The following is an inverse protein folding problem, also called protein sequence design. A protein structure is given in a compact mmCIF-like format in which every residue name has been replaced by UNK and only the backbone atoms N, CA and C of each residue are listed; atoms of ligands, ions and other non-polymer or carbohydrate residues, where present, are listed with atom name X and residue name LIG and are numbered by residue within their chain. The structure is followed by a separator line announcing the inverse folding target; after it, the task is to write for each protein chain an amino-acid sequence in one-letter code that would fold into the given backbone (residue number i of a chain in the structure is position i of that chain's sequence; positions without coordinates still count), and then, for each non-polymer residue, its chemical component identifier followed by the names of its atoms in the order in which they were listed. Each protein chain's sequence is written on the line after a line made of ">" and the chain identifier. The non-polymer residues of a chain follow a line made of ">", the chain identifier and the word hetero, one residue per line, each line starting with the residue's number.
data_IF_366174914506
#
_entry.id   IF_366174914506
#
_cell.length_a   1.000
_cell.length_b   1.000
_cell.length_c   1.000
_cell.angle_alpha   90.00
_cell.angle_beta   90.00
_cell.angle_gamma   90.00
#
_symmetry.space_group_name_H-M   'P 1'
#
loop_
_entity.id
_entity.type
_entity.pdbx_description
1 polymer ?
#
# COMPACT_ATOMS: atom_id res chain seq x y z
N UNK A 1 11.58 21.35 14.24
CA UNK A 1 11.64 20.08 14.85
C UNK A 1 10.62 18.91 13.66
N UNK A 2 11.24 18.25 13.40
CA UNK A 2 10.45 16.93 12.70
C UNK A 2 9.85 16.34 13.35
N UNK A 3 8.91 16.56 13.70
CA UNK A 3 7.76 15.92 14.18
C UNK A 3 7.27 14.55 13.26
N UNK A 4 8.15 13.65 13.51
CA UNK A 4 7.68 12.21 12.76
C UNK A 4 6.56 11.22 13.68
N UNK A 5 5.96 11.29 13.12
CA UNK A 5 4.93 10.30 13.52
C UNK A 5 5.28 8.93 13.21
N UNK A 6 6.16 8.24 13.70
CA UNK A 6 6.24 6.75 13.18
C UNK A 6 5.37 5.88 14.03
N UNK A 7 4.45 6.07 13.86
CA UNK A 7 2.88 5.11 14.94
C UNK A 7 3.56 3.43 14.23
N UNK A 8 4.37 3.06 15.29
CA UNK A 8 4.05 1.42 15.16
C UNK A 8 2.75 0.75 14.67
N UNK A 9 2.23 -0.66 14.39
CA UNK A 9 0.72 -1.29 14.87
C UNK A 9 0.35 -0.94 16.14
N UNK A 10 -0.79 -0.67 16.21
CA UNK A 10 -1.25 -0.56 17.64
C UNK A 10 -0.39 0.65 18.56
N UNK A 11 0.25 1.45 18.29
CA UNK A 11 0.87 2.24 19.04
C UNK A 11 0.12 3.19 19.71
N UNK A 12 0.62 3.81 20.97
CA UNK A 12 -0.30 4.77 21.38
C UNK A 12 -0.32 5.72 21.05
N UNK A 13 -1.66 6.48 21.09
CA UNK A 13 -1.81 8.13 20.04
C UNK A 13 -0.85 8.98 20.61
N UNK A 14 -0.60 10.20 19.60
CA UNK A 14 0.23 10.73 19.49
C UNK A 14 0.16 11.33 20.97
N UNK A 15 1.08 12.03 22.23
CA UNK A 15 1.31 12.50 23.29
C UNK A 15 0.41 14.01 23.19
N UNK A 16 0.33 14.54 22.14
CA UNK A 16 -0.06 16.17 22.46
C UNK A 16 -1.50 15.89 22.33
N UNK A 17 -2.27 14.89 21.15
CA UNK A 17 -3.33 15.12 21.79
C UNK A 17 -4.79 14.11 23.07
N UNK A 18 -3.55 13.77 23.55
CA UNK A 18 -3.56 13.01 24.62
C UNK A 18 -3.73 14.04 25.76
N UNK A 19 -2.68 14.86 25.34
CA UNK A 19 -2.37 15.99 26.80
C UNK A 19 -3.33 17.09 26.75
N UNK A 20 -3.88 17.50 25.18
CA UNK A 20 -5.07 18.16 25.30
C UNK A 20 -5.98 17.78 26.19
N UNK A 21 -6.66 16.60 26.08
CA UNK A 21 -7.71 15.96 26.49
C UNK A 21 -7.52 15.92 28.10
N UNK A 22 -6.15 15.24 28.28
CA UNK A 22 -6.00 15.47 30.44
C UNK A 22 -5.84 14.38 30.06
N UNK A 23 -5.52 13.06 29.06
CA UNK A 23 -4.99 11.71 29.01
C UNK A 23 -3.55 11.48 29.19
N UNK A 24 -2.79 12.42 29.45
CA UNK A 24 -1.19 12.23 29.54
C UNK A 24 -1.27 13.47 30.05
N UNK A 25 0.18 13.47 30.92
CA UNK A 25 1.04 14.66 31.41
C UNK A 25 2.11 15.09 30.04
N UNK A 26 2.39 16.16 30.15
CA UNK A 26 3.84 16.56 29.40
C UNK A 26 4.61 17.71 29.83
N UNK A 27 5.39 18.15 30.66
CA UNK A 27 6.07 19.51 31.47
C UNK A 27 6.91 20.23 30.29
N UNK A 28 6.94 19.47 28.80
CA UNK A 28 7.69 19.92 27.95
C UNK A 28 6.51 20.95 26.98
N UNK A 29 5.44 20.06 27.03
CA UNK A 29 3.98 20.65 26.28
C UNK A 29 3.33 22.27 26.99
N UNK A 30 3.58 21.63 28.40
CA UNK A 30 3.25 22.69 29.20
C UNK A 30 3.77 23.91 29.46
N UNK A 31 5.49 23.68 29.67
CA UNK A 31 6.27 25.49 29.70
C UNK A 31 5.99 25.61 27.86
N UNK A 32 6.00 24.87 26.98
CA UNK A 32 5.57 25.46 25.48
C UNK A 32 4.46 26.57 25.49
N UNK A 33 3.02 25.86 26.43
CA UNK A 33 1.91 26.62 26.64
C UNK A 33 1.66 28.31 26.85
N UNK A 34 2.83 28.07 28.52
CA UNK A 34 2.97 29.04 29.60
C UNK A 34 4.00 30.20 28.52
N UNK A 35 4.40 30.01 28.16
CA UNK A 35 5.78 30.96 27.01
C UNK A 35 5.01 31.46 25.26
N UNK A 36 3.66 30.54 25.36
CA UNK A 36 3.49 31.02 24.31
C UNK A 36 2.54 32.29 24.11
N UNK A 37 2.35 32.65 23.17
CA UNK A 37 0.90 34.03 22.81
C UNK A 37 -0.59 33.80 22.48
N UNK A 38 -0.07 32.34 22.50
CA UNK A 38 -1.81 31.70 22.36
C UNK A 38 -2.84 32.17 22.98
N UNK A 39 -4.06 32.59 22.69
CA UNK A 39 -5.29 32.33 23.39
C UNK A 39 -6.02 31.60 24.57
N UNK A 40 -4.94 30.12 24.28
CA UNK A 40 -5.09 29.06 25.14
C UNK A 40 -6.16 28.04 23.82
N UNK A 41 -6.66 27.11 25.05
CA UNK A 41 -7.22 26.11 23.83
C UNK A 41 -8.76 26.12 23.97
N UNK A 42 -9.90 26.40 22.66
CA UNK A 42 -11.14 26.52 23.01
C UNK A 42 -11.71 25.27 23.34
N UNK A 43 -12.58 25.25 23.99
CA UNK A 43 -14.00 24.09 23.54
C UNK A 43 -13.84 23.06 22.52
N UNK A 44 -14.25 23.60 21.11
CA UNK A 44 -14.08 23.08 20.28
C UNK A 44 -12.71 22.24 19.82
N UNK A 45 -11.68 22.79 20.64
CA UNK A 45 -10.56 22.01 20.27
C UNK A 45 -10.56 20.89 20.76
N UNK A 46 -10.93 20.99 22.33
CA UNK A 46 -11.26 19.77 23.39
C UNK A 46 -11.85 18.71 22.56
N UNK A 47 -13.49 18.84 22.07
CA UNK A 47 -14.00 18.03 21.42
C UNK A 47 -13.76 17.37 20.19
N UNK A 48 -12.46 18.52 19.33
CA UNK A 48 -12.30 17.40 18.39
C UNK A 48 -10.98 16.74 19.06
N UNK A 49 -10.39 17.11 19.84
CA UNK A 49 -8.98 16.29 20.30
C UNK A 49 -9.55 14.83 21.12
N UNK A 50 -10.90 14.93 21.45
CA UNK A 50 -11.71 13.88 21.84
C UNK A 50 -11.82 13.07 21.24
N UNK A 51 -12.55 13.26 20.16
CA UNK A 51 -12.81 12.47 18.79
C UNK A 51 -11.79 11.93 18.04
N UNK A 52 -10.20 12.66 18.15
CA UNK A 52 -9.08 12.20 17.56
C UNK A 52 -8.58 10.79 18.19
N UNK A 53 -8.56 11.15 19.80
CA UNK A 53 -8.26 9.94 20.75
C UNK A 53 -8.90 8.73 20.04
N UNK A 54 -10.58 8.99 20.48
CA UNK A 54 -11.57 7.68 20.30
C UNK A 54 -11.14 7.08 18.89
N UNK A 55 -11.30 8.28 17.99
CA UNK A 55 -10.34 7.47 16.27
C UNK A 55 -9.22 6.21 16.37
N UNK A 56 -8.56 6.70 17.14
CA UNK A 56 -6.90 6.63 16.85
C UNK A 56 -6.79 5.51 18.05
N UNK A 57 -7.74 4.97 19.18
CA UNK A 57 -7.83 3.80 19.52
C UNK A 57 -8.43 2.44 18.90
N UNK A 58 -9.80 3.07 18.27
CA UNK A 58 -10.17 2.00 17.36
C UNK A 58 -9.36 1.57 16.05
N UNK A 59 -9.12 2.74 15.81
CA UNK A 59 -8.23 2.01 14.67
C UNK A 59 -6.66 1.36 15.25
N UNK A 60 -6.48 1.56 16.49
CA UNK A 60 -5.56 0.30 17.00
C UNK A 60 -6.54 -1.26 17.31
N UNK A 61 -7.39 -1.35 17.58
CA UNK A 61 -8.06 -2.33 17.72
C UNK A 61 -8.32 -3.46 16.76
N UNK A 62 -8.94 -2.56 15.72
CA UNK A 62 -8.94 -3.07 14.52
C UNK A 62 -7.66 -3.60 13.95
N UNK A 63 -6.29 -2.75 14.20
CA UNK A 63 -4.77 -3.45 13.75
C UNK A 63 -4.54 -4.40 14.25
N UNK A 64 -4.83 -4.32 15.38
CA UNK A 64 -4.76 -5.63 16.54
C UNK A 64 -5.83 -7.31 15.61
N UNK A 65 -6.67 -6.62 15.49
CA UNK A 65 -8.13 -8.30 15.10
C UNK A 65 -7.58 -8.25 13.72
N UNK A 66 -6.49 -7.44 12.83
CA UNK A 66 -6.15 -7.49 11.47
C UNK A 66 -4.84 -8.00 11.17
N UNK A 67 -4.23 -7.85 12.18
CA UNK A 67 -3.03 -8.99 12.59
C UNK A 67 -2.82 -10.23 13.22
N UNK A 68 -3.65 -10.64 13.93
CA UNK A 68 -4.79 -11.90 14.07
C UNK A 68 -5.06 -13.06 12.81
N UNK A 69 -6.03 -12.08 12.24
CA UNK A 69 -6.45 -12.54 11.19
C UNK A 69 -5.49 -13.05 9.92
N UNK A 70 -4.37 -12.16 9.42
CA UNK A 70 -3.43 -12.38 9.23
C UNK A 70 -2.73 -13.55 8.88
N UNK A 71 -2.27 -13.55 10.51
CA UNK A 71 -1.54 -14.57 10.84
C UNK A 71 -1.93 -16.46 10.49
N UNK A 72 -2.71 -16.59 9.39
CA UNK A 72 -3.15 -17.50 9.13
C UNK A 72 -2.65 -18.14 8.44
N UNK A 73 -2.03 -19.90 8.28
CA UNK A 73 -1.00 -20.48 7.99
C UNK A 73 -0.75 -19.88 6.29
N UNK A 74 -2.28 -20.19 5.99
CA UNK A 74 -2.88 -20.33 4.39
C UNK A 74 -1.92 -18.63 3.79
N UNK A 75 -1.67 -17.90 4.38
CA UNK A 75 -1.47 -16.28 4.16
C UNK A 75 -0.28 -16.24 3.94
N UNK A 76 0.68 -17.16 4.89
CA UNK A 76 2.31 -17.27 4.86
C UNK A 76 3.10 -16.84 3.74
N UNK A 77 2.88 -17.44 2.84
CA UNK A 77 3.35 -16.81 1.24
C UNK A 77 3.09 -15.83 0.72
N UNK A 78 2.15 -15.35 1.34
CA UNK A 78 1.84 -13.75 0.86
C UNK A 78 2.53 -12.70 1.82
N UNK A 79 2.59 -13.21 2.98
CA UNK A 79 3.07 -12.27 3.77
C UNK A 79 4.36 -11.93 3.46
N UNK A 80 5.18 -13.06 3.51
CA UNK A 80 6.56 -13.27 2.58
C UNK A 80 6.70 -12.76 1.54
N UNK A 81 6.09 -12.54 0.17
CA UNK A 81 6.13 -11.88 -0.49
C UNK A 81 6.03 -10.48 0.04
N UNK A 82 5.11 -9.72 0.53
CA UNK A 82 4.69 -8.70 0.99
C UNK A 82 6.20 -7.92 2.05
N UNK A 83 6.89 -8.57 2.76
CA UNK A 83 7.84 -8.55 3.47
C UNK A 83 9.08 -8.18 2.42
N UNK A 84 9.12 -9.25 1.17
CA UNK A 84 10.31 -9.01 0.09
C UNK A 84 9.66 -7.35 -0.39
N UNK A 85 8.64 -6.85 -0.44
CA UNK A 85 8.72 -5.05 -1.01
C UNK A 85 8.39 -4.63 0.21
N UNK A 86 8.52 -5.20 1.37
CA UNK A 86 8.52 -3.73 2.31
C UNK A 86 6.82 -3.16 2.68
N UNK A 87 5.99 -3.87 2.45
CA UNK A 87 4.65 -3.21 2.58
C UNK A 87 3.97 -3.20 4.27
N UNK A 88 3.22 -2.00 4.01
CA UNK A 88 2.86 -2.36 5.87
C UNK A 88 1.74 -3.18 5.86
N UNK A 89 1.32 -3.06 7.00
CA UNK A 89 -0.25 -3.80 7.76
C UNK A 89 -1.38 -3.73 6.77
N UNK A 90 -1.63 -2.39 6.59
CA UNK A 90 -2.91 -1.83 5.78
C UNK A 90 -2.71 -2.22 4.07
N UNK A 91 -2.08 -1.40 3.80
CA UNK A 91 -1.53 -2.12 2.44
C UNK A 91 -1.31 -3.50 2.19
N UNK A 92 -0.93 -4.69 2.77
CA UNK A 92 -0.64 -5.93 2.52
C UNK A 92 -2.40 -7.08 3.04
N UNK A 93 -2.91 -6.24 3.74
CA UNK A 93 -4.50 -6.17 3.55
C UNK A 93 -5.09 -6.09 2.84
N UNK A 94 -5.20 -4.87 2.34
CA UNK A 94 -5.98 -4.21 1.24
C UNK A 94 -5.10 -5.37 0.05
N UNK A 95 -4.39 -5.39 -0.25
CA UNK A 95 -3.68 -6.32 -1.34
C UNK A 95 -4.67 -7.77 -1.45
N UNK A 96 -4.05 -8.25 -0.11
CA UNK A 96 -4.61 -9.96 0.03
C UNK A 96 -6.16 -9.88 -0.18
N UNK A 97 -6.92 -9.24 0.59
CA UNK A 97 -8.20 -9.36 0.34
C UNK A 97 -8.83 -9.23 -1.12
N UNK A 98 -7.85 -8.97 -2.15
CA UNK A 98 -8.20 -9.08 -3.55
C UNK A 98 -7.54 -9.89 -4.39
N UNK A 99 -6.54 -10.59 -3.52
CA UNK A 99 -5.45 -11.13 -4.55
C UNK A 99 -5.34 -12.88 -3.97
N UNK A 100 -6.06 -12.75 -2.54
CA UNK A 100 -6.37 -14.08 -2.55
C UNK A 100 -7.34 -15.12 -2.95
N UNK A 101 -7.62 -16.08 -3.40
CA UNK A 101 -6.39 -17.12 -3.62
C UNK A 101 -5.68 -17.02 -5.10
N UNK A 102 -4.55 -17.22 -4.78
CA UNK A 102 -3.56 -16.53 -6.32
C UNK A 102 -3.67 -17.61 -7.12
N UNK A 103 -4.15 -18.73 -6.96
CA UNK A 103 -4.87 -20.22 -8.07
C UNK A 103 -6.28 -19.39 -9.06
N UNK A 104 -6.68 -18.50 -8.10
CA UNK A 104 -8.07 -17.67 -9.29
C UNK A 104 -7.80 -16.99 -10.43
N UNK A 105 -6.25 -16.75 -10.22
CA UNK A 105 -5.25 -16.61 -11.64
C UNK A 105 -4.97 -17.69 -12.70
N UNK A 106 -4.68 -18.85 -12.12
CA UNK A 106 -4.11 -19.71 -13.13
C UNK A 106 -4.87 -20.43 -13.52
N UNK A 107 -4.93 -21.25 -15.23
CA UNK A 107 -5.64 -22.17 -15.35
C UNK A 107 -5.65 -23.67 -14.43
N UNK A 108 -6.91 -24.78 -14.86
CA UNK A 108 -7.26 -25.72 -14.30
C UNK A 108 -5.99 -26.62 -13.93
N UNK A 109 -4.58 -26.44 -14.25
CA UNK A 109 -3.43 -27.07 -13.86
C UNK A 109 -2.65 -26.71 -12.97
N UNK A 110 -2.98 -24.90 -12.53
CA UNK A 110 -2.51 -24.26 -11.40
C UNK A 110 -1.39 -23.36 -11.93
N UNK A 111 -1.05 -23.17 -13.78
CA UNK A 111 -0.53 -22.77 -14.02
C UNK A 111 -0.57 -21.62 -15.36
N UNK A 112 -0.07 -20.76 -15.27
CA UNK A 112 -0.08 -19.21 -16.17
C UNK A 112 -0.86 -19.04 -17.30
N UNK A 113 -1.87 -18.93 -17.58
CA UNK A 113 -2.93 -19.06 -18.56
C UNK A 113 -1.84 -18.13 -19.33
N UNK A 114 -1.04 -18.29 -20.76
CA UNK A 114 -0.53 -17.76 -21.69
C UNK A 114 -0.66 -18.41 -23.00
N UNK A 115 -0.99 -17.20 -23.80
CA UNK A 115 -1.58 -17.50 -25.40
C UNK A 115 0.03 -16.99 -26.43
N UNK A 116 0.85 -17.71 -27.00
CA UNK A 116 2.11 -16.83 -28.15
C UNK A 116 0.74 -16.10 -29.19
N UNK A 117 1.40 -15.05 -29.29
CA UNK A 117 0.68 -14.61 -30.42
C UNK A 117 1.97 -14.40 -31.28
N UNK A 118 2.30 -14.84 -32.04
CA UNK A 118 3.55 -14.78 -32.99
C UNK A 118 4.76 -14.48 -31.95
N UNK A 119 5.88 -13.56 -32.02
CA UNK A 119 6.98 -12.97 -31.54
C UNK A 119 6.75 -12.55 -30.34
N UNK A 120 5.39 -12.78 -29.53
CA UNK A 120 5.37 -12.46 -28.11
C UNK A 120 4.07 -13.21 -27.82
N UNK A 121 4.35 -13.25 -26.16
CA UNK A 121 3.17 -14.06 -25.26
C UNK A 121 2.36 -13.25 -24.57
N UNK A 122 1.52 -13.27 -24.64
CA UNK A 122 -0.07 -12.86 -23.69
C UNK A 122 -0.16 -13.54 -22.53
N UNK A 123 0.35 -12.89 -21.79
CA UNK A 123 -0.12 -13.69 -20.17
C UNK A 123 -1.11 -12.80 -19.70
N UNK A 124 -2.32 -13.78 -19.57
CA UNK A 124 -3.50 -13.56 -19.18
C UNK A 124 -3.75 -13.60 -18.15
N UNK A 125 -3.30 -14.27 -16.99
CA UNK A 125 -3.27 -14.31 -15.70
C UNK A 125 -2.30 -13.31 -14.78
N UNK A 126 -1.65 -13.12 -15.55
CA UNK A 126 -0.88 -11.58 -15.01
C UNK A 126 -1.46 -10.66 -15.57
N UNK A 127 -2.61 -10.88 -16.55
CA UNK A 127 -3.12 -9.31 -16.92
C UNK A 127 -4.61 -9.25 -15.64
N UNK A 128 -5.12 -10.32 -15.64
CA UNK A 128 -6.76 -10.86 -14.68
C UNK A 128 -5.64 -10.11 -13.59
N UNK A 129 -4.70 -10.75 -12.70
CA UNK A 129 -4.55 -10.46 -11.49
C UNK A 129 -3.95 -8.86 -11.42
N UNK A 130 -2.94 -8.12 -12.47
CA UNK A 130 -3.04 -6.90 -12.54
C UNK A 130 -4.18 -5.95 -12.53
N UNK A 131 -5.44 -6.48 -13.25
CA UNK A 131 -6.47 -5.98 -13.27
C UNK A 131 -7.58 -5.64 -12.13
N UNK A 132 -7.01 -6.78 -11.23
CA UNK A 132 -8.02 -6.72 -9.99
C UNK A 132 -7.53 -5.98 -9.15
N UNK A 133 -6.17 -6.00 -8.94
CA UNK A 133 -5.16 -4.55 -8.18
C UNK A 133 -5.34 -3.41 -8.52
N UNK A 134 -6.27 -3.22 -9.49
CA UNK A 134 -6.51 -1.47 -10.34
C UNK A 134 -5.23 -1.37 -11.09
N UNK A 135 -4.17 -1.85 -11.82
CA UNK A 135 -3.14 -1.69 -12.46
C UNK A 135 -3.29 -2.36 -13.83
N UNK A 136 -4.16 -2.31 -14.25
CA UNK A 136 -4.37 -2.84 -16.06
C UNK A 136 -5.86 -2.31 -16.47
N UNK A 137 -5.44 -1.40 -17.61
CA UNK A 137 -6.61 -0.59 -18.38
C UNK A 137 -7.50 -1.52 -19.47
N UNK A 138 -9.22 -0.81 -18.71
CA UNK A 138 -10.21 -2.04 -19.49
C UNK A 138 -10.47 -0.78 -20.63
N UNK A 139 -10.94 -1.73 -21.78
CA UNK A 139 -11.49 -0.79 -22.81
C UNK A 139 -12.93 -0.67 -22.50
N UNK A 140 -13.01 0.60 -22.51
CA UNK A 140 -14.90 1.23 -22.38
C UNK A 140 -14.88 1.48 -24.29
N UNK A 141 -15.96 0.51 -24.86
CA UNK A 141 -16.54 1.27 -26.07
C UNK A 141 -18.36 1.27 -25.77
N UNK A 142 -18.37 2.16 -25.53
CA UNK A 142 -20.42 2.43 -25.59
C UNK A 142 -20.13 3.18 -26.80
N UNK A 143 -21.36 2.79 -27.74
CA UNK A 143 -21.69 2.84 -28.94
C UNK A 143 -21.73 4.14 -29.64
N UNK A 144 -21.17 4.77 -30.87
CA UNK A 144 -20.70 5.53 -31.23
C UNK A 144 -19.76 6.67 -30.63
N UNK A 145 -19.42 6.30 -29.86
CA UNK A 145 -18.09 7.35 -29.38
C UNK A 145 -16.65 6.83 -29.30
N UNK A 146 -15.51 7.57 -29.27
CA UNK A 146 -14.46 6.61 -29.63
C UNK A 146 -13.93 5.97 -28.24
N UNK A 147 -13.76 4.89 -28.58
CA UNK A 147 -12.68 3.87 -27.76
C UNK A 147 -11.99 4.61 -26.71
N UNK A 148 -12.05 4.47 -25.43
CA UNK A 148 -11.79 5.16 -24.23
C UNK A 148 -10.67 4.10 -22.87
N UNK A 149 -9.99 4.14 -23.16
CA UNK A 149 -9.09 3.50 -21.73
C UNK A 149 -9.71 3.66 -20.47
N UNK A 150 -10.28 3.43 -20.00
CA UNK A 150 -10.75 3.39 -18.21
C UNK A 150 -9.67 2.38 -17.11
N UNK A 151 -9.71 3.39 -16.31
CA UNK A 151 -9.19 2.63 -14.98
C UNK A 151 -10.52 1.62 -14.21
N UNK A 152 -9.68 0.09 -14.78
CA UNK A 152 -10.60 -0.84 -14.22
C UNK A 152 -9.92 -1.44 -12.51
N UNK A 153 -11.05 -2.29 -12.05
CA UNK A 153 -10.18 -2.87 -10.61
C UNK A 153 -10.41 -2.02 -9.64
N UNK A 154 -9.88 -2.51 -8.19
CA UNK A 154 -9.80 -1.96 -6.80
C UNK A 154 -9.15 -0.26 -6.96
N UNK A 155 -9.87 0.72 -6.47
CA UNK A 155 -9.52 2.12 -6.05
C UNK A 155 -8.30 2.21 -5.04
N UNK A 156 -8.78 0.67 -4.14
CA UNK A 156 -8.00 1.17 -2.64
C UNK A 156 -6.66 0.55 -2.94
N UNK A 157 -7.00 -0.47 -3.75
CA UNK A 157 -5.33 -1.44 -4.05
C UNK A 157 -4.50 -0.57 -4.64
N UNK A 158 -5.17 0.30 -6.12
CA UNK A 158 -4.48 1.22 -6.68
C UNK A 158 -3.79 2.41 -5.70
N UNK A 159 -4.66 2.85 -5.25
CA UNK A 159 -3.74 4.27 -4.29
C UNK A 159 -2.90 3.17 -3.24
N UNK A 160 -3.64 2.24 -2.61
CA UNK A 160 -2.23 1.29 -1.40
C UNK A 160 -1.00 0.91 -2.56
N UNK A 161 -0.97 0.82 -3.86
CA UNK A 161 0.14 0.69 -4.28
C UNK A 161 0.96 1.70 -4.96
N UNK A 162 0.15 3.03 -5.25
CA UNK A 162 0.85 4.40 -5.32
C UNK A 162 1.56 4.62 -4.23
N UNK A 163 1.12 5.01 -2.99
CA UNK A 163 1.70 4.77 -1.80
C UNK A 163 2.59 4.04 -1.31
N UNK A 164 3.30 3.21 -1.78
CA UNK A 164 4.17 1.91 -1.40
C UNK A 164 5.30 2.76 -2.24
N UNK A 165 4.75 3.04 -3.94
CA UNK A 165 6.25 3.82 -4.48
C UNK A 165 6.38 4.79 -3.79
N UNK A 166 5.59 5.79 -3.50
CA UNK A 166 5.83 6.96 -2.66
C UNK A 166 6.60 6.77 -1.96
N UNK A 167 6.77 5.87 -0.88
CA UNK A 167 7.34 5.85 0.61
C UNK A 167 8.36 4.82 0.52
N UNK A 168 8.30 4.17 -0.22
CA UNK A 168 9.45 2.71 -0.33
C UNK A 168 10.28 2.64 -1.41
N UNK A 169 9.85 3.26 -2.42
CA UNK A 169 10.71 3.33 -3.77
C UNK A 169 11.32 4.70 -4.16
N UNK A 170 10.65 5.36 -3.54
CA UNK A 170 10.91 6.66 -4.61
C UNK A 170 12.04 7.17 -3.37
N UNK A 171 11.67 7.31 -2.58
CA UNK A 171 12.47 7.67 -0.86
C UNK A 171 13.79 6.36 -0.97
N UNK A 172 15.07 6.87 -1.27
CA UNK A 172 16.50 5.65 -1.46
C UNK A 172 16.78 5.17 -0.15
N UNK A 173 16.55 5.71 1.16
CA UNK A 173 16.62 5.56 2.41
C UNK A 173 16.13 4.71 2.77
N UNK A 174 14.90 4.10 2.54
CA UNK A 174 13.32 3.75 2.45
C UNK A 174 13.95 2.14 1.74
N UNK A 175 14.40 2.23 0.84
CA UNK A 175 14.81 0.97 -0.32
C UNK A 175 15.18 -0.35 0.62
N UNK A 176 15.10 -1.32 -0.04
CA UNK A 176 15.18 -3.17 0.45
C UNK A 176 16.32 -3.05 -0.20
N UNK A 177 16.74 -4.07 0.12
CA UNK A 177 18.40 -4.86 -0.22
C UNK A 177 17.72 -6.41 -0.75
N UNK A 178 17.18 -5.93 -1.54
CA UNK A 178 16.70 -7.59 -2.52
C UNK A 178 16.49 -7.72 -3.52
N UNK A 179 16.70 -8.91 -4.55
CA UNK A 179 16.57 -8.90 -5.58
C UNK A 179 14.77 -8.38 -6.35
N UNK A 180 13.52 -8.87 -5.73
CA UNK A 180 12.83 -8.48 -6.45
C UNK A 180 12.57 -6.89 -6.00
N UNK A 181 12.94 -6.44 -5.02
CA UNK A 181 12.27 -5.26 -4.74
C UNK A 181 13.51 -3.95 -5.29
N UNK A 182 14.94 -4.16 -5.78
CA UNK A 182 15.42 -3.81 -6.41
C UNK A 182 15.14 -3.82 -7.89
N UNK A 183 14.41 -4.66 -8.50
CA UNK A 183 14.04 -4.91 -9.84
C UNK A 183 12.88 -3.71 -10.15
N UNK A 184 12.57 -3.47 -9.22
CA UNK A 184 10.88 -1.95 -8.87
C UNK A 184 11.76 -1.10 -9.16
N UNK A 185 12.71 -1.03 -7.97
CA UNK A 185 13.22 0.69 -7.72
C UNK A 185 14.49 0.92 -8.92
N UNK A 186 15.00 -0.02 -9.50
CA UNK A 186 15.63 0.07 -10.83
C UNK A 186 14.72 0.30 -11.72
N UNK A 187 13.85 0.15 -12.44
CA UNK A 187 13.03 0.30 -12.85
C UNK A 187 12.36 1.54 -12.95
N UNK A 188 12.17 2.33 -11.47
CA UNK A 188 11.36 3.33 -11.35
C UNK A 188 13.15 4.83 -11.57
N UNK A 189 14.12 4.04 -11.49
CA UNK A 189 15.06 4.55 -11.44
C UNK A 189 15.55 5.80 -13.32
N UNK A 190 15.55 3.89 -13.88
CA UNK A 190 15.42 4.02 -14.79
C UNK A 190 14.22 5.18 -16.03
N UNK A 191 13.14 5.65 -15.82
CA UNK A 191 12.03 6.45 -15.53
C UNK A 191 12.39 7.54 -15.58
N UNK A 192 13.27 7.78 -14.05
CA UNK A 192 13.22 8.82 -13.87
C UNK A 192 14.63 9.46 -14.44
N UNK A 193 15.29 8.92 -14.88
CA UNK A 193 16.42 9.17 -15.69
C UNK A 193 15.87 9.24 -17.13
N UNK A 194 14.93 8.77 -17.65
CA UNK A 194 14.27 9.11 -18.89
C UNK A 194 13.00 10.31 -18.88
N UNK A 195 13.31 11.20 -17.64
CA UNK A 195 12.87 12.56 -17.80
C UNK A 195 10.95 12.08 -17.81
N UNK A 196 10.69 11.48 -17.11
CA UNK A 196 9.04 10.52 -17.36
C UNK A 196 8.64 11.54 -16.31
N UNK A 197 7.58 12.45 -16.48
CA UNK A 197 6.50 13.15 -15.56
C UNK A 197 6.11 11.74 -14.21
N UNK A 198 6.28 12.08 -13.52
CA UNK A 198 6.41 11.92 -12.13
C UNK A 198 4.82 11.22 -12.03
N UNK A 199 4.14 11.69 -12.30
CA UNK A 199 2.70 11.12 -11.95
C UNK A 199 2.75 9.71 -12.85
N UNK A 200 2.61 9.82 -14.10
CA UNK A 200 3.07 8.67 -15.23
C UNK A 200 4.43 7.95 -14.80
N UNK A 201 5.27 8.20 -14.08
CA UNK A 201 6.47 7.41 -13.37
C UNK A 201 6.29 6.11 -12.83
N UNK A 202 5.00 7.05 -11.68
CA UNK A 202 4.91 6.21 -10.50
C UNK A 202 3.82 5.43 -10.65
N UNK A 203 2.84 5.75 -11.42
CA UNK A 203 1.80 4.55 -11.97
C UNK A 203 2.41 3.38 -12.77
N UNK A 204 3.53 3.78 -13.72
CA UNK A 204 4.20 2.56 -14.21
C UNK A 204 5.29 1.53 -13.47
N UNK A 205 5.49 2.33 -12.42
CA UNK A 205 6.31 1.71 -11.45
C UNK A 205 5.33 0.84 -10.51
N UNK A 206 4.12 1.26 -9.89
CA UNK A 206 3.28 1.09 -9.19
C UNK A 206 2.63 -0.83 -9.75
N UNK A 207 2.30 -0.35 -10.81
CA UNK A 207 2.12 -1.51 -12.24
C UNK A 207 3.38 -2.67 -12.83
N UNK A 208 4.64 -2.10 -12.28
CA UNK A 208 5.61 -3.41 -12.23
C UNK A 208 5.51 -4.17 -10.49
N UNK A 209 5.42 -3.05 -9.81
CA UNK A 209 5.47 -3.90 -8.31
C UNK A 209 4.42 -4.71 -8.31
N UNK A 210 2.86 -4.65 -8.85
CA UNK A 210 2.11 -5.64 -9.03
C UNK A 210 2.54 -6.65 -9.77
N UNK A 211 3.56 -6.48 -10.74
CA UNK A 211 3.77 -7.44 -11.67
C UNK A 211 4.69 -8.22 -10.93
N UNK A 212 6.03 -7.94 -9.92
CA UNK A 212 6.74 -8.40 -9.18
C UNK A 212 6.33 -9.06 -7.77
N UNK A 213 4.94 -8.26 -7.80
CA UNK A 213 4.25 -9.52 -6.48
C UNK A 213 3.78 -10.92 -7.07
N UNK A 214 2.79 -10.54 -8.16
CA UNK A 214 2.55 -11.91 -9.07
C UNK A 214 3.53 -12.88 -9.36
N UNK A 215 5.17 -12.73 -9.54
CA UNK A 215 5.75 -13.70 -10.23
C UNK A 215 6.38 -13.81 -8.64
N UNK A 216 6.60 -13.10 -7.30
CA UNK A 216 6.69 -13.80 -6.24
C UNK A 216 5.74 -14.61 -5.71
N UNK A 217 4.73 -14.59 -6.01
CA UNK A 217 3.82 -15.75 -5.66
C UNK A 217 3.90 -17.02 -6.45
N UNK A 218 3.94 -16.87 -7.93
CA UNK A 218 4.23 -17.87 -8.05
C UNK A 218 5.05 -18.96 -7.90
N UNK A 219 6.06 -18.36 -7.67
CA UNK A 219 7.38 -19.05 -7.45
C UNK A 219 7.31 -19.97 -5.82
N UNK A 220 6.88 -19.35 -4.87
CA UNK A 220 6.00 -19.25 -3.76
C UNK A 220 4.86 -20.44 -3.87
N UNK A 221 4.75 -20.98 -4.79
CA UNK A 221 3.08 -21.32 -5.47
C UNK A 221 3.89 -22.77 -5.12
N UNK A 222 4.90 -22.53 -6.37
CA UNK A 222 5.60 -23.87 -6.89
C UNK A 222 6.25 -24.82 -5.89
N UNK A 223 6.78 -24.04 -5.17
CA UNK A 223 8.00 -24.52 -4.18
C UNK A 223 7.47 -25.31 -2.80
N UNK A 224 5.90 -25.21 -3.02
CA UNK A 224 5.27 -26.13 -1.80
C UNK A 224 5.06 -27.78 -2.50
#
# INVERSE_FOLDING_TARGET
>A
MNYRVSRAVGAKIPLFWRWIVGDAESEKIELKQQVSVGKGLGEDTLVYARALCAFYDREAVIESELLELMEQPQYLPYLQCFDAFGLGLRTRAILLSQIYPIEKYLNELGKPDRESKGEYWRDFSLRRFKKSLGMAPYHFASGEGATRFVASGSGYCRQALLMSVLVRVEVKRNRLDNRFFQSVSSYFDKLKNQEMPAKKRRFKTAAKLAEMIYYYLLISSHNK
#
